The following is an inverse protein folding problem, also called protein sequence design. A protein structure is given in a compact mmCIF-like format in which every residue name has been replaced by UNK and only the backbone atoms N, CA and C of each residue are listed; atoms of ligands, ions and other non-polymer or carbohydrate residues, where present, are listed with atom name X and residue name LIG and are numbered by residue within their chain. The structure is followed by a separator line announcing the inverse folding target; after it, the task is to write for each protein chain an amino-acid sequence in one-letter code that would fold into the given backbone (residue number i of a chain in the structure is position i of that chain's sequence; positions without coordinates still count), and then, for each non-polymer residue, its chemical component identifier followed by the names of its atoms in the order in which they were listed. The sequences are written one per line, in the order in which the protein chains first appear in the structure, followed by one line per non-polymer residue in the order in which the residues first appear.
data_IF_374367367432
#
_entry.id   IF_374367367432
#
_cell.length_a   1.000
_cell.length_b   1.000
_cell.length_c   1.000
_cell.angle_alpha   90.00
_cell.angle_beta   90.00
_cell.angle_gamma   90.00
#
_symmetry.space_group_name_H-M   'P 1'
#
loop_
_entity.id
_entity.type
_entity.pdbx_description
1 polymer ?
#
# COMPACT_ATOMS: atom_id res chain seq x y z
N UNK A 1 -4.84 -38.62 -38.71
CA UNK A 1 -4.42 -37.33 -38.06
C UNK A 1 -4.82 -36.87 -36.77
N UNK A 2 -4.90 -37.55 -35.57
CA UNK A 2 -5.63 -36.93 -34.11
C UNK A 2 -4.90 -36.20 -33.84
N UNK A 3 -3.20 -36.09 -33.89
CA UNK A 3 -2.52 -34.70 -32.68
C UNK A 3 -2.85 -33.79 -33.76
N UNK A 4 -2.62 -33.61 -35.53
CA UNK A 4 -3.02 -32.40 -36.20
C UNK A 4 -4.01 -31.56 -35.49
N UNK A 5 -5.24 -32.36 -35.50
CA UNK A 5 -6.78 -31.78 -34.91
C UNK A 5 -6.56 -31.07 -34.12
N UNK A 6 -6.06 -31.69 -33.00
CA UNK A 6 -5.77 -31.11 -31.68
C UNK A 6 -4.81 -29.47 -31.60
N UNK A 7 -4.25 -29.47 -32.23
CA UNK A 7 -3.48 -28.59 -32.80
C UNK A 7 -4.20 -27.51 -33.51
N UNK A 8 -4.99 -28.05 -34.45
CA UNK A 8 -5.63 -27.08 -35.65
C UNK A 8 -7.08 -26.16 -34.80
N UNK A 9 -7.48 -27.14 -33.77
CA UNK A 9 -8.25 -26.55 -32.57
C UNK A 9 -7.67 -26.13 -31.55
N UNK A 10 -6.92 -25.82 -31.19
CA UNK A 10 -6.05 -24.98 -30.17
C UNK A 10 -5.83 -23.67 -30.69
N UNK A 11 -5.54 -23.99 -32.06
CA UNK A 11 -4.78 -22.63 -32.78
C UNK A 11 -6.15 -21.70 -33.72
N UNK A 12 -7.13 -22.56 -33.68
CA UNK A 12 -9.17 -21.33 -34.23
C UNK A 12 -9.23 -20.44 -33.67
N UNK A 13 -9.30 -19.99 -32.17
CA UNK A 13 -9.10 -18.77 -31.89
C UNK A 13 -8.49 -17.74 -32.49
N UNK A 14 -7.52 -17.93 -32.85
CA UNK A 14 -6.24 -17.11 -32.55
C UNK A 14 -6.40 -17.13 -34.56
N UNK A 15 -6.17 -18.20 -35.11
CA UNK A 15 -6.94 -17.88 -36.86
C UNK A 15 -8.13 -17.14 -36.84
N UNK A 16 -8.98 -16.80 -36.05
CA UNK A 16 -9.99 -16.10 -36.14
C UNK A 16 -9.82 -14.65 -36.25
N UNK A 17 -9.09 -13.97 -35.34
CA UNK A 17 -8.46 -13.20 -34.83
C UNK A 17 -7.42 -12.35 -35.88
N UNK A 18 -6.86 -13.24 -37.02
CA UNK A 18 -5.83 -12.93 -37.86
C UNK A 18 -4.11 -13.08 -36.97
N UNK A 19 -4.32 -13.49 -35.61
CA UNK A 19 -3.04 -12.79 -35.10
C UNK A 19 -1.89 -14.28 -34.93
N UNK A 20 -1.97 -15.39 -36.02
CA UNK A 20 -1.34 -15.85 -36.68
C UNK A 20 -0.04 -15.70 -37.43
N UNK A 21 0.94 -16.08 -37.49
CA UNK A 21 1.95 -16.11 -38.78
C UNK A 21 1.32 -16.86 -39.82
N UNK A 22 2.30 -16.15 -41.37
CA UNK A 22 1.39 -16.93 -42.41
C UNK A 22 1.97 -18.00 -42.72
N UNK A 23 2.83 -19.14 -42.19
CA UNK A 23 3.15 -20.65 -42.08
C UNK A 23 2.30 -21.14 -41.80
N UNK A 24 1.64 -20.84 -39.99
CA UNK A 24 0.83 -21.28 -39.82
C UNK A 24 -0.94 -20.85 -39.87
N UNK A 25 -0.92 -20.02 -40.66
CA UNK A 25 -2.38 -19.82 -41.02
C UNK A 25 -2.47 -21.12 -42.32
N UNK A 26 -1.76 -21.11 -43.81
CA UNK A 26 -1.37 -21.67 -44.78
C UNK A 26 -1.55 -23.63 -44.17
N UNK A 27 -0.86 -23.57 -42.47
CA UNK A 27 -1.21 -25.04 -42.48
C UNK A 27 -2.30 -25.46 -41.73
N UNK A 28 -3.10 -24.60 -41.35
CA UNK A 28 -4.49 -24.62 -40.84
C UNK A 28 -5.87 -24.44 -42.24
N UNK A 29 -5.49 -23.83 -43.10
CA UNK A 29 -6.33 -24.01 -44.14
C UNK A 29 -5.95 -25.33 -44.86
N UNK A 30 -5.23 -25.62 -45.20
CA UNK A 30 -4.40 -26.79 -45.71
C UNK A 30 -5.27 -28.03 -45.17
N UNK A 31 -5.29 -28.30 -43.50
CA UNK A 31 -5.99 -28.85 -42.57
C UNK A 31 -7.46 -28.78 -42.65
N UNK A 32 -8.27 -27.56 -42.72
CA UNK A 32 -9.33 -27.15 -42.84
C UNK A 32 -9.72 -27.84 -44.39
N UNK A 33 -9.31 -28.30 -45.11
CA UNK A 33 -9.98 -28.55 -46.42
C UNK A 33 -9.56 -30.05 -46.33
N UNK A 34 -9.04 -30.79 -45.51
CA UNK A 34 -8.96 -32.18 -46.05
C UNK A 34 -9.77 -32.71 -44.59
N UNK A 35 -9.83 -32.05 -43.96
CA UNK A 35 -10.50 -32.60 -42.63
C UNK A 35 -11.94 -31.92 -42.15
N UNK A 36 -12.95 -32.96 -42.12
CA UNK A 36 -14.31 -32.70 -41.67
C UNK A 36 -14.96 -31.68 -40.75
N UNK A 37 -14.04 -32.46 -39.55
CA UNK A 37 -14.40 -32.49 -38.15
C UNK A 37 -14.24 -31.19 -37.65
N UNK A 38 -12.64 -30.73 -38.05
CA UNK A 38 -12.37 -29.38 -37.93
C UNK A 38 -12.85 -28.01 -38.18
N UNK A 39 -13.14 -28.82 -39.76
CA UNK A 39 -14.27 -28.08 -40.43
C UNK A 39 -15.41 -27.30 -39.70
N UNK A 40 -16.34 -28.31 -39.11
CA UNK A 40 -17.61 -28.12 -38.32
C UNK A 40 -17.21 -27.56 -37.47
N UNK A 41 -15.95 -27.76 -36.88
CA UNK A 41 -15.54 -26.85 -35.30
C UNK A 41 -15.26 -25.39 -35.29
N UNK A 42 -14.84 -25.03 -36.75
CA UNK A 42 -14.58 -23.80 -37.52
C UNK A 42 -15.90 -22.99 -37.92
N UNK A 43 -16.75 -24.04 -38.29
CA UNK A 43 -17.98 -23.03 -38.68
C UNK A 43 -19.01 -22.93 -37.04
N UNK A 44 -18.51 -23.76 -35.99
CA UNK A 44 -19.56 -23.54 -34.63
C UNK A 44 -19.26 -22.68 -34.39
N UNK A 45 -17.53 -22.16 -34.37
CA UNK A 45 -16.84 -20.79 -33.69
C UNK A 45 -16.96 -19.78 -34.07
N UNK A 46 -17.53 -19.23 -35.42
CA UNK A 46 -18.16 -17.98 -35.78
C UNK A 46 -19.76 -17.44 -35.03
N UNK A 47 -19.68 -18.15 -33.83
CA UNK A 47 -20.61 -17.45 -33.43
C UNK A 47 -20.18 -16.09 -32.72
N UNK A 48 -20.43 -15.06 -32.85
CA UNK A 48 -20.14 -13.92 -31.82
C UNK A 48 -19.88 -13.57 -30.71
N UNK A 49 -18.73 -14.09 -30.22
CA UNK A 49 -18.51 -13.98 -28.80
C UNK A 49 -18.54 -12.72 -28.48
N UNK A 50 -19.78 -12.43 -27.60
CA UNK A 50 -19.98 -11.03 -26.93
C UNK A 50 -19.00 -10.09 -27.04
N UNK A 51 -19.06 -9.10 -27.62
CA UNK A 51 -17.96 -7.77 -28.15
C UNK A 51 -18.12 -7.75 -26.11
N UNK A 52 -16.23 -7.79 -25.52
CA UNK A 52 -16.67 -6.31 -24.71
C UNK A 52 -16.84 -7.00 -22.89
N UNK A 53 -16.44 -8.12 -22.80
CA UNK A 53 -16.71 -8.00 -21.02
C UNK A 53 -15.37 -6.92 -20.58
N UNK A 54 -16.21 -5.76 -20.32
CA UNK A 54 -15.15 -4.71 -19.93
C UNK A 54 -14.64 -5.17 -18.08
N UNK A 55 -14.13 -5.82 -18.44
CA UNK A 55 -13.02 -7.07 -16.96
C UNK A 55 -12.43 -5.66 -16.06
N UNK A 56 -12.13 -4.54 -17.11
CA UNK A 56 -11.46 -3.31 -16.47
C UNK A 56 -12.46 -2.62 -15.46
N UNK A 57 -13.50 -2.73 -15.56
CA UNK A 57 -14.64 -1.62 -14.19
C UNK A 57 -14.97 -2.35 -13.12
N UNK A 58 -15.07 -4.00 -13.10
CA UNK A 58 -15.26 -4.63 -11.45
C UNK A 58 -14.18 -4.79 -11.21
N UNK A 59 -12.89 -4.76 -11.68
CA UNK A 59 -11.72 -5.25 -10.70
C UNK A 59 -11.42 -3.86 -10.32
N UNK A 60 -11.64 -2.92 -11.17
CA UNK A 60 -10.72 -1.57 -10.42
C UNK A 60 -11.34 -1.33 -8.98
N UNK A 61 -13.00 -1.07 -9.27
CA UNK A 61 -14.19 -1.03 -7.88
C UNK A 61 -13.18 -1.81 -7.21
N UNK A 62 -13.22 -3.26 -7.03
CA UNK A 62 -12.78 -4.17 -6.09
C UNK A 62 -11.65 -3.50 -5.58
N UNK A 63 -9.99 -3.77 -6.17
CA UNK A 63 -9.17 -3.15 -5.91
C UNK A 63 -9.73 -2.09 -4.92
N UNK A 64 -9.95 -0.68 -5.45
CA UNK A 64 -10.10 0.16 -4.57
C UNK A 64 -11.00 0.51 -3.39
N UNK A 65 -11.73 -0.40 -3.39
CA UNK A 65 -12.73 -0.94 -2.03
C UNK A 65 -11.41 -1.65 -1.01
N UNK A 66 -10.99 -2.16 -1.87
CA UNK A 66 -9.87 -2.70 -1.08
C UNK A 66 -8.98 -2.27 -0.22
N UNK A 67 -8.62 -1.82 -1.08
CA UNK A 67 -6.95 -0.10 -1.16
C UNK A 67 -7.51 0.85 0.22
N UNK A 68 -9.14 1.21 -0.09
CA UNK A 68 -9.23 2.49 1.19
C UNK A 68 -9.87 1.39 2.51
N UNK A 69 -10.48 0.23 2.72
CA UNK A 69 -10.67 -0.36 3.74
C UNK A 69 -9.26 -0.53 4.10
N UNK A 70 -8.02 -0.68 3.95
CA UNK A 70 -6.64 -0.99 4.04
C UNK A 70 -5.72 0.24 4.93
N UNK A 71 -6.06 1.62 3.53
CA UNK A 71 -6.08 2.88 4.37
C UNK A 71 -6.60 3.14 5.61
N UNK A 72 -8.11 3.07 5.80
CA UNK A 72 -8.76 3.25 7.01
C UNK A 72 -8.03 2.80 8.07
N UNK A 73 -7.63 1.38 7.88
CA UNK A 73 -7.21 0.45 9.08
C UNK A 73 -6.08 0.74 9.74
N UNK A 74 -4.63 1.20 8.70
CA UNK A 74 -3.61 2.07 8.76
C UNK A 74 -4.11 3.34 9.53
N UNK A 75 -4.57 4.17 9.24
CA UNK A 75 -5.12 5.58 9.85
C UNK A 75 -5.61 5.15 11.21
N UNK A 76 -6.84 4.33 11.59
CA UNK A 76 -7.09 3.56 12.83
C UNK A 76 -5.87 3.71 13.49
N UNK A 77 -4.65 2.64 13.34
CA UNK A 77 -4.20 2.31 14.56
C UNK A 77 -2.81 3.88 15.05
N UNK A 78 -2.89 3.79 13.68
CA UNK A 78 -1.72 5.34 13.73
C UNK A 78 -2.03 7.05 14.34
N UNK A 79 -3.52 6.69 14.29
CA UNK A 79 -4.10 7.88 15.05
C UNK A 79 -4.23 7.58 16.35
N UNK A 80 -4.55 5.82 16.81
CA UNK A 80 -3.87 5.34 18.31
C UNK A 80 -2.91 5.56 18.58
N UNK A 81 -1.95 5.13 18.11
CA UNK A 81 -0.33 5.56 18.80
C UNK A 81 -0.34 7.12 18.41
N UNK A 82 -0.39 7.58 17.84
CA UNK A 82 -0.39 9.23 18.06
C UNK A 82 -1.15 9.63 19.29
N UNK A 83 -2.04 9.51 19.85
CA UNK A 83 -2.84 9.83 20.82
C UNK A 83 -2.26 9.56 22.05
N UNK A 84 -1.39 8.06 21.84
CA UNK A 84 -0.94 7.54 22.95
C UNK A 84 0.46 8.03 23.27
N UNK A 85 1.06 8.72 21.70
CA UNK A 85 2.10 8.93 21.90
C UNK A 85 2.23 10.67 22.21
N UNK A 86 1.35 11.94 22.33
CA UNK A 86 1.01 12.63 23.17
C UNK A 86 0.99 12.43 23.92
N UNK A 87 -0.11 12.03 24.60
CA UNK A 87 -0.10 11.77 26.40
C UNK A 87 0.66 11.05 26.86
N UNK A 88 1.95 10.94 26.30
CA UNK A 88 3.30 10.64 27.07
C UNK A 88 3.88 11.63 27.04
N UNK A 89 4.13 12.48 27.93
CA UNK A 89 5.14 13.50 27.18
C UNK A 89 6.55 13.64 28.23
N UNK A 90 7.47 13.96 28.20
CA UNK A 90 8.93 13.76 28.91
C UNK A 90 8.67 14.28 30.18
N UNK A 91 7.83 15.61 30.65
CA UNK A 91 7.42 16.23 31.45
C UNK A 91 6.51 15.76 32.89
N UNK A 92 5.92 14.47 32.50
CA UNK A 92 5.07 13.76 33.17
C UNK A 92 6.09 12.71 33.89
N UNK A 93 7.14 13.03 34.24
CA UNK A 93 8.04 12.09 34.57
C UNK A 93 7.86 10.35 34.61
N UNK A 94 7.25 10.21 32.97
CA UNK A 94 6.53 8.92 32.56
C UNK A 94 7.73 9.02 31.65
N UNK A 95 8.17 7.48 31.69
CA UNK A 95 9.32 6.72 30.48
C UNK A 95 8.45 6.38 29.67
N UNK A 96 7.24 6.10 29.57
CA UNK A 96 6.32 5.87 28.28
C UNK A 96 6.87 6.66 26.91
N UNK A 97 6.95 7.85 27.58
CA UNK A 97 7.30 8.05 25.63
C UNK A 97 8.40 7.39 24.83
N UNK A 98 9.22 6.99 25.38
CA UNK A 98 10.36 6.01 24.72
C UNK A 98 9.34 5.05 23.84
N UNK A 99 9.03 4.40 24.59
CA UNK A 99 7.90 3.33 23.74
C UNK A 99 6.78 3.78 22.84
N UNK A 100 6.27 4.18 23.42
CA UNK A 100 4.93 5.33 22.54
C UNK A 100 5.56 5.92 20.94
N UNK A 101 6.66 6.50 21.36
CA UNK A 101 7.50 7.24 19.89
C UNK A 101 8.02 6.10 19.32
N UNK A 102 8.65 5.19 19.56
CA UNK A 102 9.33 4.32 19.15
C UNK A 102 8.39 2.91 18.31
N UNK A 103 7.23 2.90 19.00
CA UNK A 103 5.85 2.01 18.44
C UNK A 103 5.33 2.72 17.09
N UNK A 104 4.99 4.17 16.87
CA UNK A 104 4.72 5.21 16.05
C UNK A 104 5.66 5.08 15.22
N UNK A 105 6.88 5.45 15.56
CA UNK A 105 8.02 5.21 14.17
C UNK A 105 7.71 3.73 13.82
N UNK A 106 7.94 2.74 14.47
CA UNK A 106 8.00 1.36 13.89
C UNK A 106 6.50 1.16 12.89
N UNK A 107 5.48 1.70 13.44
CA UNK A 107 4.13 1.17 13.10
C UNK A 107 3.68 2.22 11.37
N UNK A 108 4.06 3.68 11.92
CA UNK A 108 3.87 4.49 10.91
C UNK A 108 5.10 3.97 9.51
N UNK A 109 6.24 3.41 9.91
CA UNK A 109 7.09 3.00 8.68
C UNK A 109 6.84 1.84 8.11
N UNK A 110 6.51 0.53 9.03
CA UNK A 110 5.50 -0.68 8.38
C UNK A 110 4.57 -0.52 7.47
N UNK A 111 3.92 0.41 7.61
CA UNK A 111 2.48 0.56 7.25
C UNK A 111 2.82 2.09 5.35
N UNK A 112 3.59 2.97 5.84
CA UNK A 112 3.54 3.76 4.63
C UNK A 112 5.10 3.64 3.68
N UNK A 113 6.21 2.88 4.36
CA UNK A 113 7.42 2.62 3.97
C UNK A 113 8.11 3.81 3.83
N UNK A 114 7.91 4.84 4.85
CA UNK A 114 8.74 6.16 4.67
C UNK A 114 9.24 6.78 6.32
N UNK A 115 10.02 6.83 6.00
CA UNK A 115 10.70 7.50 7.15
C UNK A 115 10.33 9.05 7.49
N UNK A 116 10.42 9.62 6.27
CA UNK A 116 9.76 11.15 6.16
C UNK A 116 8.29 11.04 6.97
N UNK A 117 7.12 10.18 6.71
CA UNK A 117 5.48 10.37 7.03
C UNK A 117 6.19 10.04 8.85
N UNK A 118 7.08 9.04 9.19
CA UNK A 118 6.89 8.82 10.36
C UNK A 118 7.52 10.08 11.28
N UNK A 119 8.41 10.82 10.85
CA UNK A 119 9.43 12.38 11.70
C UNK A 119 8.31 13.35 11.32
N UNK A 120 7.01 13.50 10.15
CA UNK A 120 6.39 14.37 10.14
C UNK A 120 5.64 14.19 10.91
N UNK A 121 4.94 13.10 11.35
CA UNK A 121 3.55 12.23 12.30
C UNK A 121 4.07 12.63 13.60
N UNK A 122 5.30 12.09 14.00
CA UNK A 122 5.50 12.21 15.37
C UNK A 122 6.25 13.67 15.55
N UNK A 123 6.81 14.61 14.43
CA UNK A 123 7.03 15.61 14.97
C UNK A 123 6.43 17.10 15.14
N UNK A 124 5.22 17.08 13.95
CA UNK A 124 4.80 18.05 13.30
C UNK A 124 3.34 18.55 15.00
N UNK A 125 2.63 17.07 14.98
CA UNK A 125 1.94 17.32 16.05
C UNK A 125 2.23 17.72 17.55
N UNK A 126 2.97 17.35 17.79
CA UNK A 126 4.03 17.39 19.37
C UNK A 126 4.37 18.60 19.33
N UNK A 127 5.07 19.46 18.38
CA UNK A 127 5.79 20.67 18.30
C UNK A 127 4.87 21.67 18.88
N UNK A 128 3.84 21.40 17.73
CA UNK A 128 2.56 21.76 17.58
C UNK A 128 1.82 22.05 19.38
N UNK A 129 1.83 20.69 19.87
CA UNK A 129 0.98 20.34 21.43
C UNK A 129 2.13 21.01 22.42
N UNK A 130 3.25 20.58 22.00
CA UNK A 130 4.11 21.50 23.18
C UNK A 130 3.96 22.97 23.29
N UNK A 131 4.14 23.72 22.24
CA UNK A 131 3.93 25.08 22.41
C UNK A 131 2.75 25.57 22.90
N UNK A 132 1.30 25.00 22.51
CA UNK A 132 0.39 25.03 23.02
C UNK A 132 -0.02 25.05 24.32
N UNK A 133 0.56 23.73 24.80
CA UNK A 133 0.45 23.47 26.55
C UNK A 133 1.62 24.76 27.27
N UNK A 134 2.36 26.01 26.84
CA UNK A 134 2.85 26.80 27.27
C UNK A 134 2.35 28.24 26.99
N UNK A 135 1.35 28.54 25.96
CA UNK A 135 0.91 29.60 25.71
C UNK A 135 -0.54 29.56 25.51
N UNK A 136 -1.08 28.62 26.62
CA UNK A 136 -2.92 28.91 26.17
C UNK A 136 -3.34 28.12 27.75
N UNK A 137 -4.38 28.56 28.51
CA UNK A 137 -4.82 28.51 29.93
C UNK A 137 -5.44 27.05 29.54
N UNK A 138 -6.34 27.13 28.63
CA UNK A 138 -7.30 25.63 27.99
C UNK A 138 -6.33 24.45 28.01
N UNK A 139 -5.10 24.80 27.65
CA UNK A 139 -4.10 23.70 27.53
C UNK A 139 -2.98 23.14 28.27
N UNK A 140 -2.50 24.56 29.20
CA UNK A 140 -1.52 24.49 30.09
C UNK A 140 -1.70 23.37 31.29
N UNK A 141 -0.69 22.75 31.08
CA UNK A 141 -0.26 21.04 32.71
C UNK A 141 1.16 22.66 32.97
N UNK A 142 1.77 23.19 32.55
CA UNK A 142 3.06 23.54 32.53
C UNK A 142 3.21 25.35 32.26
N UNK A 143 3.88 26.11 33.14
CA UNK A 143 4.02 27.36 33.14
C UNK A 143 5.39 27.15 32.54
N UNK A 144 5.99 27.98 32.40
CA UNK A 144 7.70 28.74 31.30
C UNK A 144 7.38 30.39 31.71
N UNK A 145 8.31 30.97 32.18
CA UNK A 145 8.91 32.09 32.64
C UNK A 145 8.97 33.03 31.10
N UNK A 146 9.51 32.74 30.37
CA UNK A 146 9.54 32.96 28.85
C UNK A 146 9.25 32.17 28.05
N UNK A 147 8.56 33.35 26.69
CA UNK A 147 8.63 32.69 25.24
C UNK A 147 9.70 31.77 25.19
N UNK A 148 10.98 32.50 25.18
CA UNK A 148 11.91 31.50 24.75
C UNK A 148 12.35 30.07 25.58
N UNK A 149 12.23 30.74 26.46
CA UNK A 149 11.91 29.40 27.59
C UNK A 149 11.24 28.37 26.87
N UNK A 150 9.75 28.60 26.79
CA UNK A 150 8.88 27.89 26.30
C UNK A 150 9.19 26.97 24.81
N UNK A 151 9.79 27.97 23.84
CA UNK A 151 10.19 26.92 22.67
C UNK A 151 11.35 26.16 22.67
N UNK A 152 12.77 26.83 23.83
CA UNK A 152 13.78 25.76 24.28
C UNK A 152 13.19 24.73 24.30
N UNK A 153 12.01 24.76 25.48
CA UNK A 153 11.68 23.12 26.01
C UNK A 153 10.75 22.24 24.88
N UNK A 154 10.27 22.89 23.79
CA UNK A 154 9.47 22.39 22.77
C UNK A 154 10.27 21.88 21.65
N UNK A 155 11.18 22.24 21.57
CA UNK A 155 12.67 21.97 20.20
C UNK A 155 13.49 20.87 20.98
N UNK A 156 13.55 20.92 22.91
CA UNK A 156 14.22 19.94 22.84
C UNK A 156 13.56 18.52 23.24
N UNK A 157 12.22 18.78 23.51
CA UNK A 157 11.39 17.57 23.51
C UNK A 157 11.29 17.51 22.14
N UNK A 158 10.96 17.72 21.04
CA UNK A 158 10.94 17.57 19.40
C UNK A 158 12.53 16.41 19.37
N UNK A 159 13.50 17.22 19.29
CA UNK A 159 14.76 16.09 19.34
C UNK A 159 14.48 14.89 20.20
N UNK A 160 14.08 14.92 21.16
CA UNK A 160 14.02 13.45 21.79
C UNK A 160 13.15 12.75 21.16
N UNK A 161 12.24 12.89 21.16
CA UNK A 161 11.30 12.55 20.38
C UNK A 161 11.10 11.85 18.98
N UNK A 162 11.54 12.47 17.99
CA UNK A 162 12.63 12.33 16.85
C UNK A 162 13.80 10.75 16.50
N UNK A 163 14.47 11.33 17.91
CA UNK A 163 15.36 10.00 18.39
C UNK A 163 14.50 8.76 18.14
N UNK A 164 13.60 9.03 19.31
CA UNK A 164 12.77 7.70 19.23
C UNK A 164 12.11 6.84 17.96
N UNK A 165 11.29 8.12 17.76
CA UNK A 165 10.74 7.60 16.33
C UNK A 165 11.44 7.01 15.45
N UNK A 166 13.02 7.56 15.28
CA UNK A 166 14.46 7.24 13.98
C UNK A 166 14.30 5.46 14.84
N UNK A 167 14.57 5.41 15.96
CA UNK A 167 14.71 3.86 16.45
C UNK A 167 13.42 2.56 16.08
N UNK A 168 12.39 3.23 16.41
CA UNK A 168 11.14 2.98 15.94
C UNK A 168 11.60 2.56 14.36
N UNK A 169 11.58 3.40 13.39
CA UNK A 169 11.70 3.32 11.77
C UNK A 169 13.01 2.09 11.53
N UNK A 170 14.03 2.24 12.48
CA UNK A 170 15.17 1.28 12.21
C UNK A 170 14.56 -0.47 12.37
N UNK A 171 13.82 -0.41 13.31
CA UNK A 171 13.05 -1.69 13.88
C UNK A 171 11.94 -2.11 12.66
N UNK A 172 11.22 -1.36 12.23
CA UNK A 172 10.36 -1.26 11.43
C UNK A 172 11.05 -1.79 9.93
N UNK A 173 12.14 -1.11 9.50
CA UNK A 173 12.81 -1.40 8.31
C UNK A 173 13.51 -2.86 8.86
N UNK A 174 14.13 -3.07 9.86
CA UNK A 174 14.67 -4.87 9.91
C UNK A 174 13.35 -5.67 9.81
N UNK A 175 12.11 -5.79 10.58
CA UNK A 175 11.33 -6.07 10.49
C UNK A 175 10.91 -6.53 9.20
N UNK A 176 10.31 -5.77 8.04
CA UNK A 176 10.24 -5.55 6.66
C UNK A 176 11.24 -6.26 5.75
N UNK A 177 12.96 -6.57 6.17
CA UNK A 177 13.63 -7.13 5.66
C UNK A 177 13.72 -8.23 5.93
N UNK A 178 13.32 -8.84 7.30
CA UNK A 178 13.72 -9.72 7.90
C UNK A 178 12.20 -10.94 7.19
N UNK A 179 11.27 -9.98 6.12
CA UNK A 179 9.65 -10.94 5.63
C UNK A 179 10.50 -11.35 4.41
N UNK A 180 11.10 -10.29 4.17
CA UNK A 180 11.53 -10.22 2.55
C UNK A 180 12.75 -11.33 1.87
N UNK A 181 13.46 -11.69 3.19
CA UNK A 181 14.40 -12.82 2.78
C UNK A 181 14.00 -14.10 3.62
N UNK A 182 12.88 -14.55 4.17
CA UNK A 182 11.83 -15.86 4.62
C UNK A 182 11.01 -16.24 3.07
#
# INVERSE_FOLDING_TARGET
MKKECAVVQDLLPLYEEDLLQLETKQFIEEHLKSCQNCRQIAEQSQIPLPTEVNVSGVSNKMIRNITLKLATIQIFFVSIALILAIGTTIMKDNSGFILTYALLGAVTYLFYRSALVAILLAGIPNFIWNCLSYMTDWFGEFYAESFSEALLIALTSLVIHLLFTFIGIIIGFCILKAREEN
#
